data_IF_598455154713
#
_entry.id   IF_598455154713
#
_cell.length_a   1.000
_cell.length_b   1.000
_cell.length_c   1.000
_cell.angle_alpha   90.00
_cell.angle_beta   90.00
_cell.angle_gamma   90.00
#
_symmetry.space_group_name_H-M   'P 1'
#
loop_
_entity.id
_entity.type
_entity.pdbx_description
1 polymer ?
#
# COMPACT_ATOMS: atom_id res chain seq x y z
N UNK A 1 -5.13 18.09 53.23
CA UNK A 1 -6.40 18.40 52.59
C UNK A 1 -5.93 18.40 51.21
N UNK A 2 -4.36 18.98 50.57
CA UNK A 2 -3.97 19.80 49.87
C UNK A 2 -3.47 18.59 48.85
N UNK A 3 -3.04 17.45 49.38
CA UNK A 3 -2.32 16.17 49.13
C UNK A 3 -3.45 15.43 48.08
N UNK A 4 -4.68 15.79 48.67
CA UNK A 4 -5.62 14.88 48.07
C UNK A 4 -6.60 15.28 46.86
N UNK A 5 -6.17 16.88 47.00
CA UNK A 5 -6.60 17.80 45.97
C UNK A 5 -5.55 17.38 44.71
N UNK A 6 -4.38 17.53 44.87
CA UNK A 6 -3.21 17.52 43.84
C UNK A 6 -3.32 15.83 43.18
N UNK A 7 -3.76 15.42 44.26
CA UNK A 7 -4.45 13.37 43.32
C UNK A 7 -5.28 13.25 42.00
N UNK A 8 -6.32 14.53 42.51
CA UNK A 8 -7.52 14.43 41.35
C UNK A 8 -7.57 15.15 40.44
N UNK A 9 -6.46 16.32 40.33
CA UNK A 9 -6.48 17.17 39.57
C UNK A 9 -5.32 15.93 38.72
N UNK A 10 -4.11 15.53 39.24
CA UNK A 10 -3.39 14.47 38.22
C UNK A 10 -4.54 13.61 37.79
N UNK A 11 -5.47 12.47 37.93
CA UNK A 11 -5.84 11.91 37.29
C UNK A 11 -6.87 12.71 36.41
N UNK A 12 -7.85 13.79 37.02
CA UNK A 12 -8.70 14.52 35.53
C UNK A 12 -7.71 15.06 34.50
N UNK A 13 -6.44 15.61 35.05
CA UNK A 13 -5.09 15.86 33.41
C UNK A 13 -4.64 14.68 32.99
N UNK A 14 -4.74 13.58 33.90
CA UNK A 14 -4.86 12.00 32.98
C UNK A 14 -5.50 11.81 32.01
N UNK A 15 -6.94 12.03 32.26
CA UNK A 15 -7.96 11.83 31.68
C UNK A 15 -8.01 12.75 30.56
N UNK A 16 -7.81 13.81 30.65
CA UNK A 16 -7.82 14.72 29.71
C UNK A 16 -6.87 14.32 28.45
N UNK A 17 -5.70 14.27 29.25
CA UNK A 17 -4.26 13.90 28.23
C UNK A 17 -4.78 12.81 27.06
N UNK A 18 -5.26 11.70 28.00
CA UNK A 18 -5.76 10.20 27.13
C UNK A 18 -6.14 10.78 25.98
N UNK A 19 -8.03 12.15 26.48
CA UNK A 19 -8.32 12.05 25.56
C UNK A 19 -8.07 13.00 24.30
N UNK A 20 -7.20 13.95 24.69
CA UNK A 20 -6.36 13.99 23.90
C UNK A 20 -5.34 13.45 22.90
N UNK A 21 -5.01 12.80 23.58
CA UNK A 21 -3.65 11.41 22.51
C UNK A 21 -5.22 10.64 21.84
N UNK A 22 -6.60 10.07 21.88
CA UNK A 22 -7.20 10.14 21.15
C UNK A 22 -7.95 10.45 20.51
N UNK A 23 -8.29 11.94 20.50
CA UNK A 23 -8.42 12.60 19.35
C UNK A 23 -7.13 12.94 18.42
N UNK A 24 -6.31 13.03 18.71
CA UNK A 24 -4.88 12.86 18.24
C UNK A 24 -4.38 12.29 17.39
N UNK A 25 -5.06 10.70 17.88
CA UNK A 25 -4.55 9.45 17.32
C UNK A 25 -6.18 8.95 15.91
N UNK A 26 -7.21 10.00 16.29
CA UNK A 26 -8.46 9.47 15.87
C UNK A 26 -8.18 10.62 14.61
N UNK A 27 -8.09 11.82 14.39
CA UNK A 27 -7.49 13.12 13.61
C UNK A 27 -6.57 12.65 12.86
N UNK A 28 -5.46 12.00 13.44
CA UNK A 28 -4.15 11.18 12.62
C UNK A 28 -5.24 10.30 11.44
N UNK A 29 -5.70 9.32 12.33
CA UNK A 29 -6.12 8.33 11.27
C UNK A 29 -7.37 8.82 10.69
N UNK A 30 -7.86 9.65 10.90
CA UNK A 30 -8.68 10.62 9.90
C UNK A 30 -8.33 11.55 8.48
N UNK A 31 -6.80 12.10 8.89
CA UNK A 31 -5.71 12.53 7.45
C UNK A 31 -5.31 10.72 7.24
N UNK A 32 -5.09 9.67 7.17
CA UNK A 32 -5.12 8.33 6.82
C UNK A 32 -6.23 7.60 5.96
N UNK A 33 -7.16 8.12 6.27
CA UNK A 33 -8.29 7.84 5.50
C UNK A 33 -8.77 8.98 4.14
N UNK A 34 -8.20 10.09 4.43
CA UNK A 34 -7.97 10.53 3.32
C UNK A 34 -6.83 10.62 2.37
N UNK A 35 -5.88 9.75 3.04
CA UNK A 35 -4.58 9.03 2.07
C UNK A 35 -5.22 7.82 1.84
N UNK A 36 -6.00 7.50 2.08
CA UNK A 36 -6.53 6.27 1.40
C UNK A 36 -7.08 6.66 -0.01
N UNK A 37 -6.27 6.03 -1.08
CA UNK A 37 -6.60 6.09 -2.40
C UNK A 37 -8.14 5.67 -2.89
N UNK A 38 -8.75 7.05 -2.81
CA UNK A 38 -10.37 6.13 -3.55
C UNK A 38 -10.13 6.23 -4.65
N UNK A 39 -11.32 5.43 -5.50
CA UNK A 39 -11.50 5.35 -6.60
C UNK A 39 -11.70 6.17 -7.63
N UNK A 40 -12.05 7.52 -6.83
CA UNK A 40 -11.84 8.86 -7.49
C UNK A 40 -10.76 9.50 -7.87
N UNK A 41 -9.33 9.23 -7.96
CA UNK A 41 -8.57 9.58 -8.62
C UNK A 41 -8.65 8.86 -9.64
N UNK A 42 -8.74 10.40 -10.53
CA UNK A 42 -9.29 10.42 -12.16
C UNK A 42 -8.32 9.44 -12.98
N UNK A 43 -8.14 8.15 -12.86
CA UNK A 43 -7.71 8.25 -14.37
C UNK A 43 -8.34 7.81 -15.45
N UNK A 44 -8.11 7.83 -16.66
CA UNK A 44 -8.51 7.01 -17.80
C UNK A 44 -8.41 5.94 -18.18
N UNK A 45 -9.43 5.60 -17.63
CA UNK A 45 -9.77 3.80 -17.66
C UNK A 45 -9.63 3.01 -19.58
N UNK A 46 -8.63 2.38 -19.43
CA UNK A 46 -8.88 1.99 -20.56
C UNK A 46 -9.99 0.88 -21.39
N UNK A 47 -10.67 1.24 -22.50
CA UNK A 47 -12.13 0.59 -22.84
C UNK A 47 -11.28 -0.43 -23.61
N UNK A 48 -12.60 -0.99 -24.03
CA UNK A 48 -12.59 -2.11 -25.28
C UNK A 48 -11.82 -1.28 -26.53
N UNK A 49 -12.68 0.13 -26.94
CA UNK A 49 -12.91 0.37 -28.24
C UNK A 49 -11.34 1.15 -28.45
N UNK A 50 -10.38 0.70 -27.33
CA UNK A 50 -9.20 1.76 -27.08
C UNK A 50 -8.30 0.53 -27.96
N UNK A 51 -8.81 -0.81 -26.77
CA UNK A 51 -7.95 -1.94 -27.64
C UNK A 51 -8.00 -2.71 -29.07
N UNK A 52 -9.20 -1.79 -29.51
CA UNK A 52 -10.35 -1.95 -30.86
C UNK A 52 -9.12 -1.12 -31.90
N UNK A 53 -9.34 -0.33 -31.71
CA UNK A 53 -8.28 1.09 -32.42
C UNK A 53 -7.08 0.77 -32.45
N UNK A 54 -6.25 0.22 -31.54
CA UNK A 54 -4.72 0.09 -31.69
C UNK A 54 -4.41 -1.29 -32.82
N UNK A 55 -6.09 -2.07 -33.03
CA UNK A 55 -5.19 -3.24 -34.28
C UNK A 55 -5.45 -2.69 -35.41
N UNK A 56 -5.85 -1.39 -35.57
CA UNK A 56 -5.99 -0.96 -36.83
C UNK A 56 -5.10 0.63 -37.62
N UNK A 57 -4.36 0.64 -36.77
CA UNK A 57 -3.31 2.00 -37.06
C UNK A 57 -2.20 1.59 -36.72
N UNK A 58 -1.16 0.32 -37.25
CA UNK A 58 -0.10 0.29 -36.74
C UNK A 58 0.90 1.44 -38.32
N UNK A 59 1.11 2.72 -37.18
CA UNK A 59 2.22 3.85 -38.32
C UNK A 59 2.60 4.74 -36.90
N UNK A 60 4.09 5.35 -37.39
CA UNK A 60 5.24 4.85 -36.21
C UNK A 60 5.33 6.08 -35.71
N UNK A 61 5.30 6.95 -34.24
CA UNK A 61 5.91 8.21 -33.96
C UNK A 61 4.75 8.65 -32.90
N UNK A 62 4.64 7.73 -31.44
CA UNK A 62 4.30 8.60 -30.44
C UNK A 62 5.36 7.89 -29.46
N UNK A 63 5.67 8.68 -28.05
CA UNK A 63 6.78 7.66 -27.35
C UNK A 63 5.64 6.77 -26.31
N UNK A 64 5.86 5.22 -27.09
CA UNK A 64 5.47 4.54 -26.59
C UNK A 64 6.30 3.57 -25.52
N UNK A 65 5.38 2.84 -24.22
CA UNK A 65 6.16 1.95 -23.83
C UNK A 65 6.77 0.76 -24.34
N UNK A 66 7.92 0.72 -24.21
CA UNK A 66 8.86 -0.36 -24.48
C UNK A 66 8.74 -1.74 -24.20
N UNK A 67 8.51 -2.30 -25.51
CA UNK A 67 7.99 -3.86 -25.36
C UNK A 67 9.26 -4.78 -24.46
N UNK A 68 9.38 -4.49 -22.90
CA UNK A 68 10.24 -4.85 -22.34
C UNK A 68 9.45 -5.66 -21.32
N UNK A 69 9.71 -6.62 -20.93
CA UNK A 69 9.35 -7.10 -19.57
C UNK A 69 10.42 -7.20 -18.68
N UNK A 70 9.78 -7.05 -17.37
CA UNK A 70 10.81 -6.80 -16.16
C UNK A 70 10.45 -8.02 -15.12
N UNK A 71 11.16 -8.99 -14.98
CA UNK A 71 10.88 -10.27 -13.46
C UNK A 71 11.51 -9.68 -12.85
N UNK A 72 11.27 -9.93 -11.22
CA UNK A 72 12.54 -9.89 -10.15
C UNK A 72 12.59 -11.28 -9.31
N UNK A 73 13.48 -12.07 -9.21
CA UNK A 73 13.69 -13.37 -8.63
C UNK A 73 15.32 -12.85 -7.71
N UNK A 74 15.33 -13.41 -6.91
CA UNK A 74 16.54 -13.93 -6.37
C UNK A 74 17.54 -14.65 -6.93
N UNK A 75 17.14 -15.29 -8.21
CA UNK A 75 18.00 -15.89 -8.78
C UNK A 75 17.42 -16.60 -10.24
N UNK A 76 18.20 -17.41 -10.74
CA UNK A 76 17.93 -17.86 -12.26
C UNK A 76 16.52 -19.20 -12.05
N UNK A 77 16.56 -19.29 -10.72
CA UNK A 77 15.57 -20.53 -10.51
C UNK A 77 14.79 -20.22 -9.99
N UNK A 78 13.97 -20.61 -10.96
CA UNK A 78 11.96 -19.86 -10.52
C UNK A 78 11.47 -20.94 -9.96
N UNK A 79 10.62 -21.00 -9.24
CA UNK A 79 9.79 -21.77 -8.11
C UNK A 79 8.70 -22.49 -9.56
N UNK A 80 9.09 -23.88 -9.83
CA UNK A 80 8.42 -24.45 -10.40
C UNK A 80 6.45 -24.42 -9.93
N UNK A 81 6.08 -23.87 -8.93
CA UNK A 81 4.71 -23.41 -8.91
C UNK A 81 4.57 -21.97 -9.60
N UNK A 82 5.31 -20.84 -10.11
CA UNK A 82 5.34 -19.88 -10.81
C UNK A 82 5.99 -20.25 -12.22
N UNK A 83 6.30 -21.30 -12.94
CA UNK A 83 6.82 -21.50 -14.00
C UNK A 83 6.03 -21.47 -15.04
N UNK A 84 4.79 -21.87 -14.89
CA UNK A 84 3.52 -21.73 -15.93
C UNK A 84 3.06 -19.97 -16.29
N UNK A 85 3.51 -19.38 -15.10
CA UNK A 85 2.86 -17.80 -15.60
C UNK A 85 3.77 -17.32 -15.96
N UNK A 86 5.19 -17.62 -16.05
CA UNK A 86 6.31 -17.29 -16.61
C UNK A 86 6.13 -17.83 -18.26
N UNK A 87 6.41 -18.86 -18.21
CA UNK A 87 5.69 -19.57 -19.79
C UNK A 87 5.14 -19.00 -20.69
N UNK A 88 3.88 -18.78 -19.95
CA UNK A 88 2.87 -18.13 -20.54
C UNK A 88 2.95 -16.78 -21.23
N UNK A 89 4.14 -15.82 -20.26
CA UNK A 89 4.52 -14.43 -20.75
C UNK A 89 5.41 -14.65 -21.86
N UNK A 90 5.86 -15.67 -21.67
CA UNK A 90 7.09 -15.95 -22.89
C UNK A 90 6.61 -16.24 -24.32
N UNK A 91 5.58 -17.08 -24.44
CA UNK A 91 5.02 -18.11 -25.27
C UNK A 91 3.80 -16.48 -25.80
N UNK A 92 3.27 -15.72 -25.34
CA UNK A 92 2.90 -14.24 -25.85
C UNK A 92 3.29 -13.12 -26.02
N UNK A 93 4.86 -12.99 -25.73
CA UNK A 93 5.63 -12.05 -25.79
C UNK A 93 7.37 -12.26 -26.99
N UNK A 94 7.14 -13.16 -27.33
CA UNK A 94 8.28 -13.95 -28.42
C UNK A 94 9.08 -13.06 -28.74
N UNK A 95 10.73 -13.25 -28.91
CA UNK A 95 11.50 -12.08 -28.92
C UNK A 95 11.32 -11.61 -30.94
N UNK A 96 10.72 -12.48 -31.69
CA UNK A 96 10.79 -11.90 -32.99
C UNK A 96 9.49 -11.28 -33.57
N UNK A 97 8.68 -10.89 -32.09
CA UNK A 97 7.82 -9.85 -32.52
C UNK A 97 8.55 -8.28 -31.40
N UNK A 98 9.72 -8.34 -31.37
CA UNK A 98 10.41 -7.32 -31.15
C UNK A 98 9.99 -6.93 -29.40
N UNK A 99 10.20 -7.94 -28.56
CA UNK A 99 9.99 -8.53 -26.85
C UNK A 99 11.44 -8.57 -26.40
N UNK A 100 11.73 -8.10 -25.25
CA UNK A 100 12.73 -8.83 -24.30
C UNK A 100 12.71 -8.90 -22.81
N UNK A 101 12.58 -10.50 -22.53
CA UNK A 101 12.18 -10.37 -21.28
C UNK A 101 13.56 -10.62 -20.47
N UNK A 102 13.20 -9.55 -19.38
CA UNK A 102 14.62 -9.59 -18.14
C UNK A 102 13.45 -10.09 -16.95
N UNK A 103 15.28 -10.89 -16.36
CA UNK A 103 15.19 -11.62 -15.43
C UNK A 103 15.98 -11.22 -14.42
N UNK A 104 15.44 -9.92 -13.25
CA UNK A 104 16.60 -9.33 -12.47
C UNK A 104 16.66 -10.25 -11.00
N UNK A 105 17.97 -10.82 -11.45
CA UNK A 105 18.70 -11.52 -10.22
C UNK A 105 18.74 -10.30 -9.08
N UNK A 106 19.13 -10.76 -7.87
CA UNK A 106 19.65 -9.98 -6.77
C UNK A 106 20.66 -9.25 -6.95
N UNK A 107 22.07 -10.32 -7.78
CA UNK A 107 23.35 -9.64 -8.31
C UNK A 107 23.26 -8.60 -9.34
N UNK A 108 21.91 -8.73 -10.09
CA UNK A 108 21.97 -8.15 -11.26
C UNK A 108 21.05 -6.97 -10.96
N UNK A 109 20.05 -6.85 -9.60
CA UNK A 109 19.36 -5.92 -8.75
C UNK A 109 20.43 -5.01 -8.61
N UNK A 110 21.29 -5.83 -7.92
CA UNK A 110 22.80 -5.04 -6.76
C UNK A 110 23.27 -3.74 -7.72
N UNK A 111 24.06 -4.68 -8.69
CA UNK A 111 24.49 -3.91 -9.57
C UNK A 111 24.23 -2.72 -10.31
N UNK A 112 22.61 -2.88 -10.72
CA UNK A 112 22.05 -1.72 -11.76
C UNK A 112 22.17 -0.53 -10.41
N UNK A 113 21.51 -1.04 -9.04
CA UNK A 113 20.96 0.11 -8.63
C UNK A 113 22.55 0.72 -7.81
N UNK A 114 23.60 0.27 -7.26
CA UNK A 114 24.78 0.81 -7.25
C UNK A 114 25.86 1.39 -8.73
N UNK A 115 25.34 0.94 -10.04
CA UNK A 115 25.49 1.75 -10.78
C UNK A 115 25.26 3.50 -11.05
N UNK A 116 23.74 3.01 -11.35
CA UNK A 116 22.83 4.30 -11.83
C UNK A 116 21.97 5.01 -10.35
N UNK A 117 22.06 4.25 -9.30
CA UNK A 117 21.14 5.08 -8.20
C UNK A 117 21.75 4.66 -6.98
N UNK A 118 23.36 5.08 -6.92
CA UNK A 118 24.12 4.76 -5.72
C UNK A 118 23.79 5.79 -4.49
N UNK A 119 23.29 6.49 -4.78
CA UNK A 119 22.35 7.96 -3.85
C UNK A 119 20.98 7.33 -2.83
N UNK A 120 20.56 5.98 -3.73
CA UNK A 120 19.65 5.09 -2.94
C UNK A 120 20.11 4.02 -2.10
N UNK A 121 21.20 3.57 -2.02
CA UNK A 121 21.67 2.61 -1.88
C UNK A 121 21.52 2.06 0.42
N UNK A 122 21.90 3.92 0.17
CA UNK A 122 21.44 3.35 2.48
C UNK A 122 19.88 3.12 2.68
N UNK A 123 19.13 4.00 1.43
CA UNK A 123 17.45 3.71 2.21
C UNK A 123 17.26 2.12 1.85
N UNK A 124 17.87 1.70 0.93
CA UNK A 124 17.86 0.28 0.23
C UNK A 124 18.00 -0.85 1.22
N UNK A 125 19.64 -0.53 1.49
CA UNK A 125 20.23 -1.12 2.63
C UNK A 125 19.35 -1.20 4.31
N UNK A 126 18.40 -0.55 3.98
CA UNK A 126 17.87 0.09 5.55
C UNK A 126 16.18 -0.98 5.71
N UNK A 127 16.09 -0.99 4.73
CA UNK A 127 14.56 -2.00 4.52
C UNK A 127 15.00 -3.41 5.03
N UNK A 128 14.06 -3.54 6.13
CA UNK A 128 14.13 -4.97 6.54
C UNK A 128 13.50 -6.08 6.31
N UNK A 129 12.64 -6.05 5.18
CA UNK A 129 12.44 -6.87 4.13
C UNK A 129 12.84 -7.17 2.52
N UNK A 130 13.32 -8.64 2.15
CA UNK A 130 13.38 -8.32 0.53
C UNK A 130 12.38 -7.99 0.14
N UNK A 131 10.99 -7.97 0.39
CA UNK A 131 9.98 -7.84 -0.52
C UNK A 131 10.17 -6.06 -0.48
N UNK A 132 10.60 -5.59 0.50
CA UNK A 132 10.61 -4.07 -0.02
C UNK A 132 11.88 -3.43 -0.66
N UNK A 133 12.52 -4.12 -0.86
CA UNK A 133 13.73 -3.90 -1.78
C UNK A 133 13.10 -4.62 -3.27
N UNK A 134 12.57 -5.32 -3.76
CA UNK A 134 11.94 -5.90 -4.88
C UNK A 134 10.68 -4.72 -5.23
N UNK A 135 9.77 -4.30 -4.26
CA UNK A 135 8.69 -3.25 -4.30
C UNK A 135 9.23 -1.88 -4.81
N UNK A 136 11.04 -1.87 -4.09
CA UNK A 136 11.35 -0.16 -4.70
C UNK A 136 12.00 -0.40 -5.79
N UNK A 137 12.85 -1.76 -6.13
CA UNK A 137 13.50 -1.23 -6.99
C UNK A 137 12.56 -1.51 -8.76
N UNK A 138 11.62 -2.27 -8.42
CA UNK A 138 10.84 -2.06 -9.76
C UNK A 138 10.66 -0.97 -10.18
N UNK A 139 10.40 0.00 -9.23
CA UNK A 139 9.72 1.59 -10.11
C UNK A 139 11.34 2.17 -10.63
N UNK A 140 12.86 1.54 -10.03
CA UNK A 140 13.68 2.04 -10.72
C UNK A 140 14.14 1.59 -12.05
N UNK A 141 13.59 0.33 -12.33
CA UNK A 141 13.73 -0.47 -13.54
C UNK A 141 13.48 -0.16 -14.62
N UNK A 142 11.88 -0.05 -14.00
CA UNK A 142 10.95 0.77 -15.20
C UNK A 142 11.29 2.44 -15.26
N UNK A 143 11.96 2.87 -14.30
CA UNK A 143 11.98 4.20 -14.64
C UNK A 143 13.08 4.56 -15.55
N UNK A 144 14.39 3.74 -15.39
CA UNK A 144 15.22 3.92 -16.22
C UNK A 144 15.05 3.05 -17.55
N UNK A 145 14.48 1.64 -17.86
CA UNK A 145 14.22 1.25 -18.89
C UNK A 145 12.95 1.55 -19.69
N UNK A 146 11.63 2.36 -19.45
CA UNK A 146 10.48 1.80 -19.60
C UNK A 146 9.87 0.41 -19.08
N UNK A 147 8.85 0.02 -20.24
CA UNK A 147 8.03 -0.84 -20.32
C UNK A 147 7.53 -1.60 -19.19
N UNK A 148 7.68 -2.90 -19.02
CA UNK A 148 6.38 -3.47 -17.89
C UNK A 148 7.09 -4.58 -16.76
N UNK A 149 6.42 -4.27 -16.07
CA UNK A 149 6.84 -4.96 -14.24
C UNK A 149 5.90 -5.43 -14.32
N UNK A 150 6.16 -7.15 -14.33
CA UNK A 150 5.14 -7.85 -13.93
C UNK A 150 5.52 -9.35 -12.87
N UNK A 151 5.04 -9.12 -12.13
CA UNK A 151 5.38 -10.29 -10.80
C UNK A 151 5.15 -11.80 -11.17
N UNK A 152 5.99 -12.67 -10.67
CA UNK A 152 6.34 -13.85 -11.10
C UNK A 152 4.87 -14.35 -11.43
N UNK A 153 4.20 -14.58 -10.12
CA UNK A 153 2.71 -14.81 -9.93
C UNK A 153 1.55 -14.40 -11.36
N UNK A 154 1.91 -13.76 -11.95
CA UNK A 154 1.12 -12.87 -12.87
C UNK A 154 1.55 -13.76 -13.78
N UNK A 155 0.80 -14.47 -14.95
CA UNK A 155 0.76 -14.99 -16.23
C UNK A 155 -0.07 -14.09 -17.15
N UNK A 156 0.21 -14.44 -18.51
CA UNK A 156 -0.55 -14.02 -19.49
C UNK A 156 -1.19 -14.77 -20.48
N UNK A 157 -2.30 -14.32 -20.23
CA UNK A 157 -3.14 -14.86 -21.88
C UNK A 157 -3.22 -14.50 -22.81
N UNK A 158 -3.07 -13.51 -23.29
CA UNK A 158 -3.03 -12.72 -24.53
C UNK A 158 -1.42 -11.44 -24.51
N UNK A 159 -1.56 -11.17 -25.77
CA UNK A 159 -0.54 -10.32 -25.88
C UNK A 159 -0.73 -8.70 -25.59
N UNK A 160 0.49 -8.13 -24.56
CA UNK A 160 -0.18 -6.65 -24.44
C UNK A 160 -0.02 -5.51 -25.14
N UNK A 161 0.03 -5.71 -26.04
CA UNK A 161 0.56 -4.80 -27.59
C UNK A 161 -0.66 -3.84 -27.45
N UNK A 162 -1.58 -4.51 -27.44
CA UNK A 162 -2.87 -3.26 -27.72
C UNK A 162 -3.16 -2.95 -26.06
N UNK A 163 -2.66 -3.37 -25.07
CA UNK A 163 -2.98 -2.38 -23.47
C UNK A 163 -1.81 -1.21 -23.71
N UNK A 164 -0.24 -1.14 -24.32
CA UNK A 164 0.34 -0.32 -24.58
C UNK A 164 0.36 0.82 -25.30
N UNK A 165 -0.38 0.66 -26.43
CA UNK A 165 -0.76 1.65 -27.68
C UNK A 165 -1.62 3.25 -27.25
N UNK A 166 -0.58 4.18 -27.45
CA UNK A 166 -1.14 5.65 -27.07
C UNK A 166 -0.85 5.71 -25.31
N UNK A 167 -0.15 5.15 -24.73
CA UNK A 167 0.24 4.71 -23.58
C UNK A 167 1.47 5.07 -23.09
N UNK A 168 1.39 6.29 -21.77
CA UNK A 168 2.76 6.63 -21.33
C UNK A 168 3.07 6.09 -19.54
N UNK A 169 1.69 5.36 -19.29
CA UNK A 169 1.46 5.19 -18.25
C UNK A 169 0.29 4.23 -17.95
N UNK A 170 0.26 2.85 -17.30
CA UNK A 170 -1.11 2.21 -17.48
C UNK A 170 -0.41 1.14 -16.31
N UNK A 171 -1.42 1.08 -15.07
CA UNK A 171 -1.63 0.00 -14.09
C UNK A 171 -2.82 -0.48 -13.99
N UNK A 172 -3.08 -2.07 -12.86
CA UNK A 172 -4.43 -1.88 -12.83
C UNK A 172 -5.03 -1.50 -11.15
N UNK A 173 -6.34 -1.47 -11.95
CA UNK A 173 -7.31 -1.02 -10.37
C UNK A 173 -7.47 -2.00 -9.38
N UNK A 174 -7.31 -2.10 -8.33
CA UNK A 174 -7.78 -3.19 -7.41
C UNK A 174 -8.52 -3.35 -6.28
N UNK A 175 -9.29 -4.71 -6.33
CA UNK A 175 -10.36 -4.58 -5.25
C UNK A 175 -9.56 -5.30 -4.04
N UNK A 176 -10.32 -4.41 -2.71
CA UNK A 176 -11.68 -3.16 -2.84
C UNK A 176 -11.46 -1.97 -3.15
N UNK A 177 -9.89 -1.66 -3.09
CA UNK A 177 -9.36 -0.14 -3.03
C UNK A 177 -8.07 -0.47 -3.58
N UNK A 178 -7.89 0.87 -4.24
CA UNK A 178 -6.47 1.23 -4.91
C UNK A 178 -6.18 0.87 -6.23
N UNK A 179 -4.69 0.76 -6.23
CA UNK A 179 -3.88 0.69 -7.20
C UNK A 179 -2.96 -0.74 -7.03
N UNK A 180 -2.60 -1.56 -7.80
CA UNK A 180 -1.73 -2.60 -7.75
C UNK A 180 0.21 -2.65 -7.88
N UNK A 181 0.94 -2.64 -7.86
CA UNK A 181 2.35 -2.33 -7.87
C UNK A 181 2.93 -3.96 -8.50
N UNK A 182 2.14 -4.85 -8.95
CA UNK A 182 2.65 -6.20 -8.74
C UNK A 182 2.40 -6.15 -10.54
N UNK A 183 2.09 -5.48 -11.17
CA UNK A 183 1.82 -5.15 -12.50
C UNK A 183 1.50 -3.77 -12.70
N UNK A 184 2.71 -3.01 -13.68
CA UNK A 184 2.46 -1.56 -14.35
C UNK A 184 3.38 -1.63 -15.53
N UNK A 185 3.17 -0.73 -16.08
CA UNK A 185 3.75 -0.32 -17.70
C UNK A 185 3.77 1.41 -18.10
N UNK A 186 5.23 1.65 -18.03
CA UNK A 186 5.39 3.00 -18.33
C UNK A 186 6.85 3.61 -19.49
N UNK A 187 6.55 4.58 -20.30
CA UNK A 187 7.49 4.85 -20.89
C UNK A 187 8.56 5.49 -19.86
N UNK A 188 10.16 5.37 -20.54
CA UNK A 188 11.40 5.64 -19.97
C UNK A 188 11.19 6.90 -19.03
N UNK A 189 11.56 6.94 -17.75
CA UNK A 189 11.76 8.17 -17.14
C UNK A 189 10.61 8.91 -16.58
N UNK A 190 9.03 8.30 -16.74
CA UNK A 190 7.71 8.64 -16.67
C UNK A 190 7.80 9.65 -15.08
N UNK A 191 7.26 10.69 -15.43
CA UNK A 191 6.81 11.96 -14.06
C UNK A 191 6.40 10.89 -12.80
N UNK A 192 5.20 10.37 -13.02
CA UNK A 192 4.91 9.43 -11.83
C UNK A 192 6.02 8.44 -11.55
N UNK A 193 6.64 7.72 -11.86
CA UNK A 193 7.47 6.85 -11.48
C UNK A 193 8.93 8.08 -10.75
N UNK A 194 9.43 8.78 -11.09
CA UNK A 194 10.23 10.31 -10.49
C UNK A 194 9.69 10.38 -8.95
N UNK A 195 8.08 10.80 -8.94
CA UNK A 195 7.59 11.12 -7.83
C UNK A 195 7.54 9.62 -6.87
N UNK A 196 7.30 8.37 -7.68
CA UNK A 196 7.26 7.43 -6.60
C UNK A 196 8.76 7.21 -5.96
N UNK A 197 10.06 7.18 -6.60
CA UNK A 197 11.50 7.14 -6.29
C UNK A 197 11.63 7.42 -5.55
N UNK A 198 11.76 9.29 -5.42
CA UNK A 198 11.47 10.05 -4.99
C UNK A 198 11.39 10.25 -3.49
N UNK A 199 9.88 9.81 -3.54
CA UNK A 199 9.15 9.36 -2.15
C UNK A 199 9.54 8.19 -1.41
N UNK A 200 9.93 7.64 -1.95
CA UNK A 200 10.22 5.90 -0.94
C UNK A 200 11.25 6.22 0.25
N UNK A 201 12.14 7.48 0.22
CA UNK A 201 12.71 7.57 1.58
C UNK A 201 11.64 8.17 2.75
N UNK A 202 10.29 8.83 2.24
CA UNK A 202 9.99 9.78 3.13
C UNK A 202 8.81 8.65 4.04
N UNK A 203 8.35 7.57 3.05
CA UNK A 203 7.80 6.38 3.80
C UNK A 203 8.20 5.00 4.30
N UNK A 204 9.74 5.20 4.31
CA UNK A 204 10.51 4.03 4.34
C UNK A 204 10.31 3.95 6.54
N UNK A 205 9.49 3.46 6.52
CA UNK A 205 8.80 3.44 8.15
C UNK A 205 9.18 1.92 8.62
N UNK A 206 9.58 1.90 9.77
CA UNK A 206 8.83 0.18 10.53
C UNK A 206 7.42 0.42 11.01
N UNK A 207 6.72 -0.26 10.83
CA UNK A 207 5.34 -0.54 11.65
C UNK A 207 5.70 -1.64 11.87
N UNK A 208 4.41 -2.06 13.23
CA UNK A 208 4.70 -2.87 14.21
C UNK A 208 4.40 -4.27 13.67
N UNK A 209 4.42 -4.59 12.73
CA UNK A 209 4.49 -6.02 12.23
C UNK A 209 4.56 -6.12 10.47
N UNK A 210 5.13 -7.17 10.06
CA UNK A 210 5.55 -7.11 8.62
C UNK A 210 4.92 -6.60 7.20
N UNK A 211 3.74 -6.94 7.35
CA UNK A 211 2.45 -7.06 6.30
C UNK A 211 2.05 -5.20 6.21
N UNK A 212 1.86 -4.57 7.46
CA UNK A 212 1.78 -2.94 7.41
C UNK A 212 2.77 -2.45 6.64
N UNK A 213 4.32 -2.94 7.67
CA UNK A 213 5.54 -2.27 6.68
C UNK A 213 5.19 -2.15 5.12
N UNK A 214 5.58 -3.44 4.67
CA UNK A 214 5.61 -3.82 3.27
C UNK A 214 4.47 -2.87 3.02
N UNK A 215 3.24 -2.82 3.02
CA UNK A 215 2.32 -2.27 2.41
C UNK A 215 2.48 -1.08 2.47
N UNK A 216 2.59 -0.22 3.42
CA UNK A 216 2.56 1.37 3.42
C UNK A 216 3.77 2.22 3.11
N UNK A 217 5.28 1.18 2.66
CA UNK A 217 6.55 1.70 2.75
C UNK A 217 6.87 1.98 1.08
N UNK A 218 6.48 0.60 0.93
CA UNK A 218 6.85 0.66 -0.88
C UNK A 218 6.25 -0.02 -1.46
N UNK A 219 5.02 -1.21 -0.73
CA UNK A 219 3.85 -2.03 -1.77
C UNK A 219 2.54 -1.04 -1.94
N UNK A 220 1.96 -1.76 -2.74
CA UNK A 220 0.42 -1.21 -3.18
C UNK A 220 -0.23 -0.11 -2.35
N UNK A 221 0.21 0.07 -1.21
CA UNK A 221 -1.04 1.04 -0.23
C UNK A 221 0.31 2.46 -0.70
N UNK A 222 1.17 2.19 -0.42
CA UNK A 222 2.67 3.40 -0.73
C UNK A 222 2.10 3.99 -2.30
N UNK A 223 2.68 3.31 -3.10
CA UNK A 223 2.46 2.94 -4.44
C UNK A 223 0.86 3.98 -5.23
N UNK A 224 -0.38 3.37 -4.30
CA UNK A 224 -1.72 4.34 -4.86
C UNK A 224 -1.80 5.52 -4.20
N UNK A 225 -0.99 5.71 -2.50
CA UNK A 225 -1.05 6.55 -1.81
C UNK A 225 0.08 8.02 -2.91
N UNK A 226 0.44 7.52 -3.65
CA UNK A 226 1.49 8.71 -4.24
C UNK A 226 1.13 8.96 -5.74
N UNK A 227 0.41 7.67 -6.03
CA UNK A 227 -0.16 8.37 -7.76
C UNK A 227 -1.53 9.35 -7.55
N UNK A 228 -2.60 9.24 -6.08
CA UNK A 228 -3.76 9.91 -5.61
C UNK A 228 -2.61 11.41 -5.54
N UNK A 229 -1.78 11.49 -5.01
CA UNK A 229 -0.52 12.62 -5.04
C UNK A 229 -0.60 13.41 -7.05
N UNK A 230 -0.13 12.56 -6.99
CA UNK A 230 0.52 12.87 -8.67
C UNK A 230 -0.91 13.15 -9.52
N UNK A 231 -1.71 12.66 -9.90
CA UNK A 231 -3.43 12.84 -10.27
C UNK A 231 -3.98 14.28 -9.52
N UNK A 232 -3.71 14.94 -8.43
CA UNK A 232 -3.88 15.99 -7.86
C UNK A 232 -3.69 17.67 -8.26
N UNK A 233 -2.88 17.47 -9.90
CA UNK A 233 -2.58 17.76 -10.50
C UNK A 233 -2.70 18.00 -11.87
N UNK A 234 -3.82 19.13 -12.20
CA UNK A 234 -5.09 18.58 -13.51
C UNK A 234 -4.16 18.28 -14.86
N UNK A 235 -2.51 18.81 -15.00
CA UNK A 235 -1.82 18.29 -16.09
C UNK A 235 -1.61 16.76 -16.22
N UNK A 236 -1.70 16.35 -15.14
CA UNK A 236 -0.96 14.75 -15.00
C UNK A 236 -1.83 13.86 -14.98
N UNK A 237 -1.83 13.00 -15.81
CA UNK A 237 -2.90 11.55 -16.53
C UNK A 237 -1.78 10.85 -16.54
N UNK A 238 -2.48 9.54 -16.20
CA UNK A 238 -2.07 7.66 -16.29
C UNK A 238 -3.36 7.31 -16.72
N UNK A 239 -3.40 6.20 -17.32
CA UNK A 239 -4.28 5.11 -17.93
C UNK A 239 -4.64 3.95 -16.83
N UNK A 240 -5.89 3.33 -16.40
CA UNK A 240 -6.14 1.96 -16.03
C UNK A 240 -6.55 1.03 -16.35
N UNK A 241 -6.45 -0.35 -16.15
CA UNK A 241 -6.43 -1.10 -16.62
C UNK A 241 -7.81 -1.19 -15.59
N UNK A 242 -9.22 -1.92 -16.21
CA UNK A 242 -9.93 -2.33 -15.20
C UNK A 242 -10.04 -3.72 -14.38
N UNK A 243 -10.83 -3.97 -13.70
CA UNK A 243 -10.50 -5.10 -12.79
C UNK A 243 -10.69 -6.61 -13.18
N UNK A 244 -11.76 -6.35 -14.61
CA UNK A 244 -11.92 -7.38 -15.66
C UNK A 244 -11.48 -7.69 -16.52
N UNK A 245 -10.23 -6.84 -17.11
CA UNK A 245 -9.34 -7.18 -17.71
C UNK A 245 -7.92 -7.29 -17.23
N UNK A 246 -8.01 -7.52 -15.62
CA UNK A 246 -6.46 -7.80 -15.22
C UNK A 246 -6.56 -9.10 -14.12
N UNK A 247 -7.85 -8.75 -13.76
CA UNK A 247 -8.09 -10.21 -12.43
C UNK A 247 -8.17 -11.68 -13.41
N UNK A 248 -8.48 -12.33 -12.95
CA UNK A 248 -9.15 -14.32 -13.14
C UNK A 248 -10.58 -13.60 -14.12
N UNK A 249 -10.76 -13.99 -15.45
CA UNK A 249 -11.53 -13.66 -16.26
C UNK A 249 -11.31 -14.09 -17.60
N UNK A 250 -12.57 -14.17 -18.30
CA UNK A 250 -12.85 -14.49 -19.84
C UNK A 250 -12.47 -13.77 -20.43
N UNK A 251 -12.45 -12.37 -20.49
CA UNK A 251 -11.49 -10.91 -21.36
C UNK A 251 -10.48 -10.85 -20.67
N UNK A 252 -9.97 -11.41 -19.52
CA UNK A 252 -8.99 -10.82 -18.94
C UNK A 252 -7.82 -11.30 -20.00
N UNK A 253 -6.52 -10.18 -20.09
CA UNK A 253 -5.22 -10.41 -19.98
C UNK A 253 -3.99 -11.36 -19.46
N UNK A 254 -4.77 -11.31 -18.03
CA UNK A 254 -3.71 -12.02 -17.10
C UNK A 254 -4.49 -13.47 -16.79
N UNK A 255 -3.30 -13.81 -15.99
CA UNK A 255 -3.97 -15.01 -15.10
C UNK A 255 -3.40 -14.88 -14.13
N UNK A 256 -3.97 -15.35 -12.69
CA UNK A 256 -3.08 -15.14 -11.39
C UNK A 256 -3.50 -16.60 -10.79
N UNK A 257 -1.99 -16.92 -10.14
CA UNK A 257 -1.78 -18.25 -9.41
C UNK A 257 -1.47 -17.54 -7.87
N UNK A 258 -1.37 -18.25 -6.96
CA UNK A 258 -1.67 -18.12 -5.77
C UNK A 258 -0.12 -17.29 -5.34
N UNK A 259 -0.17 -15.65 -5.29
CA UNK A 259 0.95 -15.53 -5.16
C UNK A 259 0.75 -14.64 -3.49
N UNK A 260 1.21 -13.78 -3.00
CA UNK A 260 1.52 -13.30 -1.36
C UNK A 260 2.51 -14.28 -0.77
N UNK A 261 3.55 -14.81 -1.48
CA UNK A 261 4.72 -15.11 -0.52
C UNK A 261 5.37 -14.76 0.51
N UNK A 262 5.06 -12.98 0.15
CA UNK A 262 5.91 -11.91 1.28
C UNK A 262 4.56 -11.86 2.73
N UNK A 263 3.52 -12.56 2.83
CA UNK A 263 2.27 -12.69 3.81
C UNK A 263 2.92 -13.32 5.26
N UNK A 264 3.14 -12.27 6.06
CA UNK A 264 3.68 -13.46 7.41
C UNK A 264 1.85 -14.03 7.97
N UNK A 265 2.13 -14.19 9.11
CA UNK A 265 1.30 -15.02 9.89
C UNK A 265 0.81 -13.26 10.44
N UNK A 266 0.84 -12.25 10.22
CA UNK A 266 0.10 -10.83 10.31
C UNK A 266 -1.13 -10.25 9.90
N UNK A 267 -0.42 -11.27 8.37
CA UNK A 267 -1.34 -10.61 7.24
C UNK A 267 -2.91 -11.83 7.20
N UNK A 268 -3.19 -12.63 7.76
CA UNK A 268 -4.01 -13.16 7.82
C UNK A 268 -5.06 -12.49 9.52
N UNK A 269 -4.34 -12.17 10.09
CA UNK A 269 -5.04 -11.16 10.95
C UNK A 269 -5.66 -9.99 10.64
N UNK A 270 -4.79 -9.44 9.72
CA UNK A 270 -5.24 -8.06 8.73
C UNK A 270 -6.18 -8.58 8.01
N UNK A 271 -6.55 -9.28 7.37
CA UNK A 271 -7.42 -9.56 6.48
C UNK A 271 -8.61 -9.75 7.62
N UNK A 272 -8.80 -10.53 8.35
CA UNK A 272 -9.80 -10.76 9.26
C UNK A 272 -10.22 -8.96 9.87
N UNK A 273 -9.55 -8.49 10.50
CA UNK A 273 -9.95 -7.48 10.81
C UNK A 273 -10.67 -6.52 10.02
N UNK A 274 -9.73 -6.51 9.13
CA UNK A 274 -10.87 -5.54 7.32
C UNK A 274 -12.11 -6.05 7.46
N UNK A 275 -12.32 -6.92 7.40
CA UNK A 275 -13.31 -7.87 6.93
C UNK A 275 -14.47 -7.75 8.45
N UNK A 276 -13.82 -7.53 9.71
CA UNK A 276 -14.59 -7.61 11.06
C UNK A 276 -14.59 -5.83 11.42
N UNK A 277 -14.48 -4.90 10.59
CA UNK A 277 -13.70 -3.52 11.01
C UNK A 277 -14.64 -2.75 12.10
N UNK A 278 -16.04 -3.15 11.85
CA UNK A 278 -16.92 -2.73 12.87
C UNK A 278 -17.20 -3.10 13.87
N UNK A 279 -17.43 -4.86 13.85
CA UNK A 279 -16.79 -5.20 14.73
C UNK A 279 -16.04 -4.67 16.21
N UNK A 280 -14.87 -4.68 15.43
CA UNK A 280 -13.90 -4.37 16.28
C UNK A 280 -13.60 -3.13 16.32
N UNK A 281 -14.23 -2.24 15.93
CA UNK A 281 -14.73 -0.50 16.42
C UNK A 281 -15.59 -0.48 17.49
N UNK A 282 -16.99 -1.20 17.19
CA UNK A 282 -17.22 -2.12 18.59
C UNK A 282 -16.83 -2.22 19.84
N UNK A 283 -16.11 -3.53 19.73
CA UNK A 283 -15.36 -3.82 20.63
C UNK A 283 -14.66 -3.07 21.46
N UNK A 284 -13.82 -1.85 20.80
CA UNK A 284 -13.11 -1.19 21.14
C UNK A 284 -13.76 0.09 21.95
N UNK A 285 -14.69 0.53 21.42
CA UNK A 285 -15.74 1.46 21.77
C UNK A 285 -16.46 1.06 23.50
N UNK A 286 -16.83 0.05 23.31
CA UNK A 286 -17.26 -0.69 24.82
C UNK A 286 -16.39 -0.79 25.51
N UNK A 287 -14.93 -0.91 25.27
CA UNK A 287 -13.85 -1.51 26.27
C UNK A 287 -13.18 0.10 27.15
N UNK A 288 -13.92 1.27 26.23
CA UNK A 288 -13.71 2.47 26.74
C UNK A 288 -14.58 2.60 27.49
N UNK A 289 -15.74 2.54 26.65
CA UNK A 289 -17.26 3.13 27.95
C UNK A 289 -17.53 2.13 29.36
N UNK A 290 -16.40 0.74 29.23
CA UNK A 290 -17.07 0.48 30.06
C UNK A 290 -15.24 0.97 31.45
N UNK A 291 -14.13 1.13 30.73
CA UNK A 291 -13.48 1.94 31.61
C UNK A 291 -13.93 3.23 32.05
N UNK A 292 -14.36 3.55 31.40
CA UNK A 292 -15.29 5.15 31.60
C UNK A 292 -16.40 4.75 32.75
N UNK A 293 -17.21 4.16 32.46
CA UNK A 293 -17.70 3.78 33.66
C UNK A 293 -17.48 3.29 35.18
N UNK A 294 -16.02 2.71 34.67
CA UNK A 294 -15.42 2.08 36.02
C UNK A 294 -14.39 3.30 36.62
N UNK A 295 -14.24 4.15 35.72
CA UNK A 295 -13.73 5.29 36.37
C UNK A 295 -14.56 6.43 37.16
N UNK A 296 -15.98 6.32 36.64
CA UNK A 296 -17.02 7.61 36.98
C UNK A 296 -17.45 6.57 38.01
N UNK A 297 -17.81 5.30 38.28
CA UNK A 297 -17.51 4.60 40.07
C UNK A 297 -16.89 4.50 40.50
N UNK A 298 -15.49 4.80 40.74
CA UNK A 298 -14.48 4.73 41.69
C UNK A 298 -14.61 6.05 42.33
N UNK A 299 -14.79 7.01 41.43
CA UNK A 299 -15.16 8.37 41.72
C UNK A 299 -16.30 8.79 42.52
N UNK A 300 -17.29 8.02 42.43
CA UNK A 300 -18.34 8.44 43.02
C UNK A 300 -18.35 7.99 44.61
N UNK A 301 -17.95 6.46 43.89
CA UNK A 301 -17.95 6.17 45.68
C UNK A 301 -17.18 6.59 46.47
N UNK A 302 -15.62 6.64 46.03
CA UNK A 302 -14.76 7.90 46.63
C UNK A 302 -14.97 8.98 47.30
N UNK A 303 -16.37 9.93 46.57
CA UNK A 303 -16.51 10.90 46.82
C UNK A 303 -17.81 10.35 48.05
N UNK A 304 -18.37 9.49 47.64
CA UNK A 304 -19.50 9.33 49.32
C UNK A 304 -19.01 8.65 50.66
N UNK A 305 -17.75 8.08 50.09
CA UNK A 305 -16.89 7.96 51.29
C UNK A 305 -16.35 8.73 52.04
N UNK A 306 -15.76 9.90 51.15
CA UNK A 306 -15.58 11.17 51.43
C UNK A 306 -16.80 12.43 52.61
N UNK A 307 -18.07 12.10 52.06
CA UNK A 307 -18.87 12.72 52.41
C UNK A 307 -19.29 12.01 53.75
N UNK A 308 -19.35 11.01 54.04
CA UNK A 308 -19.58 9.94 55.51
C UNK A 308 -18.73 10.22 56.17
N UNK A 309 -17.09 10.43 55.80
CA UNK A 309 -16.00 10.88 57.01
C UNK A 309 -16.10 11.80 57.59
N UNK A 310 -16.80 13.16 56.57
CA UNK A 310 -17.14 14.51 56.75
C UNK A 310 -18.28 14.46 57.84
N UNK A 311 -19.17 13.79 57.62
CA UNK A 311 -20.72 13.78 58.95
C UNK A 311 -19.83 13.36 59.93
N UNK A 312 -19.24 11.83 60.05
CA UNK A 312 -18.61 11.31 61.33
C UNK A 312 -17.84 12.19 62.13
N UNK A 313 -17.05 13.13 61.23
CA UNK A 313 -16.47 13.85 62.26
C UNK A 313 -16.89 15.63 62.63
N UNK A 314 -18.07 15.57 62.21
CA UNK A 314 -18.68 16.65 62.64
C UNK A 314 -19.59 16.03 63.60
N UNK A 315 -20.18 14.97 63.80
CA UNK A 315 -20.67 14.19 64.83
C UNK A 315 -19.92 13.90 66.36
N UNK A 316 -18.90 13.81 65.97
CA UNK A 316 -18.06 13.58 66.62
C UNK A 316 -17.76 14.82 67.75
N UNK A 317 -17.41 16.18 66.88
CA UNK A 317 -17.47 17.28 67.24
C UNK A 317 -18.33 18.21 68.02
N UNK A 318 -19.75 18.14 67.94
CA UNK A 318 -20.53 18.46 68.48
C UNK A 318 -21.40 17.22 69.26
N UNK A 319 -20.95 16.54 70.31
CA UNK A 319 -21.70 16.05 71.49
C UNK A 319 -23.24 16.33 71.90
#
# INVERSE_FOLDING_TARGET
>A
MVRRTRKLLTIAVSFLVFIFILLKVLLYFQKYLYLLPTKQARTLYLGQHDIEASSEYSTASQSRIPKIIHQIWKDENIPEKWSGSVSSCRAQHPEEDGWTINLWTDEKVLSFMETHYSWFMPIYNSYPYDIQRFDAVRYFIVYHYGGIYIDLDVGCKKPMDPLLDQTTFLLPVTEPIGYSNDWFAATPKHDFLYKVITSLSKFNHQYFTKYPTVFLSTGPLFFSIILCQYLSEPHNKVRSLPPDMYANGPVSFFSHVHGSSWHGSDASAYFWMQNHILYVITLITICILVLVFVFVKFVTVRRKNRSQRRRQMQQELNP
#
